data_IF_022539249536
#
_entry.id   IF_022539249536
#
_cell.length_a   1.000
_cell.length_b   1.000
_cell.length_c   1.000
_cell.angle_alpha   90.00
_cell.angle_beta   90.00
_cell.angle_gamma   90.00
#
_symmetry.space_group_name_H-M   'P 1'
#
loop_
_entity.id
_entity.type
_entity.pdbx_description
1 polymer ?
#
# COMPACT_ATOMS: atom_id res chain seq x y z
N UNK A 1 8.44 -14.29 -28.46
CA UNK A 1 7.98 -12.79 -29.29
C UNK A 1 7.85 -11.80 -27.67
N UNK A 2 8.54 -10.93 -27.14
CA UNK A 2 8.18 -9.97 -26.97
C UNK A 2 7.61 -8.98 -27.31
N UNK A 3 6.04 -8.48 -27.11
CA UNK A 3 5.17 -7.57 -27.59
C UNK A 3 5.70 -6.65 -26.96
N UNK A 4 6.09 -5.69 -27.89
CA UNK A 4 6.03 -3.82 -26.93
C UNK A 4 5.22 -3.44 -26.14
N UNK A 5 5.64 -3.32 -24.99
CA UNK A 5 4.47 -2.56 -24.00
C UNK A 5 4.19 -1.15 -24.71
N UNK A 6 2.67 -0.89 -24.17
CA UNK A 6 2.19 -0.09 -24.57
C UNK A 6 2.20 1.01 -23.77
N UNK A 7 3.00 2.33 -24.53
CA UNK A 7 3.07 3.56 -23.28
C UNK A 7 2.13 4.11 -22.32
N UNK A 8 2.65 4.21 -21.30
CA UNK A 8 1.95 4.47 -20.38
C UNK A 8 1.80 6.25 -20.59
N UNK A 9 0.78 6.63 -19.34
CA UNK A 9 0.46 8.45 -20.37
C UNK A 9 1.85 9.17 -19.82
N UNK A 10 2.42 8.47 -18.49
CA UNK A 10 4.08 9.30 -17.79
C UNK A 10 5.28 9.56 -19.18
N UNK A 11 5.26 8.18 -19.42
CA UNK A 11 6.14 7.86 -21.02
C UNK A 11 5.90 8.73 -22.26
N UNK A 12 4.30 8.70 -22.40
CA UNK A 12 3.90 9.28 -23.66
C UNK A 12 3.84 11.09 -23.34
N UNK A 13 3.65 11.98 -22.03
CA UNK A 13 4.24 13.11 -21.64
C UNK A 13 5.03 12.96 -21.20
N UNK A 14 6.33 12.16 -21.06
CA UNK A 14 7.69 12.90 -20.86
C UNK A 14 7.41 13.37 -19.38
N UNK A 15 6.59 12.86 -18.28
CA UNK A 15 6.64 13.42 -17.02
C UNK A 15 6.53 12.63 -15.89
N UNK A 16 6.95 12.85 -14.80
CA UNK A 16 7.04 12.19 -13.79
C UNK A 16 5.82 11.67 -12.70
N UNK A 17 6.20 10.79 -11.53
CA UNK A 17 5.05 10.96 -10.46
C UNK A 17 5.39 11.98 -9.34
N UNK A 18 5.13 12.24 -8.32
CA UNK A 18 5.19 13.10 -7.20
C UNK A 18 6.42 12.26 -6.35
N UNK A 19 6.90 13.03 -5.80
CA UNK A 19 7.72 12.65 -5.16
C UNK A 19 7.55 11.72 -3.66
N UNK A 20 8.34 10.52 -3.78
CA UNK A 20 7.84 9.12 -2.59
C UNK A 20 8.03 10.44 -1.22
N UNK A 21 6.34 9.82 -0.41
CA UNK A 21 6.74 10.23 0.80
C UNK A 21 6.80 9.36 2.07
N UNK A 22 7.27 8.36 1.56
CA UNK A 22 8.11 7.49 2.66
C UNK A 22 9.26 7.26 2.86
N UNK A 23 9.88 8.80 3.34
CA UNK A 23 11.58 8.85 3.42
C UNK A 23 11.55 9.20 4.79
N UNK A 24 13.00 8.74 5.45
CA UNK A 24 13.26 9.04 6.83
C UNK A 24 12.52 10.77 7.43
N UNK A 25 12.43 10.51 8.66
CA UNK A 25 11.55 11.89 9.60
C UNK A 25 10.59 12.37 9.07
N UNK A 26 9.64 11.35 8.03
CA UNK A 26 8.30 12.25 8.27
C UNK A 26 7.07 11.33 9.19
N UNK A 27 5.96 11.88 9.17
CA UNK A 27 5.37 11.53 9.48
C UNK A 27 4.07 10.74 8.85
N UNK A 28 3.19 9.77 9.52
CA UNK A 28 1.77 9.24 9.01
C UNK A 28 1.17 9.36 9.99
N UNK A 29 -0.27 9.84 10.23
CA UNK A 29 -1.13 10.11 10.96
C UNK A 29 -2.38 8.61 10.34
N UNK A 30 -2.45 7.65 11.38
CA UNK A 30 -2.98 6.60 10.45
C UNK A 30 -4.38 6.22 11.78
N UNK A 31 -5.03 5.61 11.33
CA UNK A 31 -6.17 5.24 12.09
C UNK A 31 -6.44 3.57 11.57
N UNK A 32 -6.55 2.96 12.70
CA UNK A 32 -6.89 1.39 12.73
C UNK A 32 -7.93 0.69 11.85
N UNK A 33 -7.59 0.16 10.44
CA UNK A 33 -8.63 -0.19 9.83
C UNK A 33 -8.77 -1.93 9.87
N UNK A 34 -10.09 -2.24 9.59
CA UNK A 34 -10.65 -3.45 9.89
C UNK A 34 -10.51 -3.71 7.72
N UNK A 35 -9.48 -4.53 7.58
CA UNK A 35 -9.38 -4.39 5.84
C UNK A 35 -10.77 -5.65 4.71
N UNK A 36 -11.05 -4.99 3.56
CA UNK A 36 -12.29 -5.96 3.31
C UNK A 36 -11.70 -7.31 2.54
N UNK A 37 -12.78 -8.11 2.94
CA UNK A 37 -12.59 -9.94 2.98
C UNK A 37 -11.28 -9.83 1.40
N UNK A 38 -10.71 -10.71 1.37
CA UNK A 38 -9.83 -11.05 -0.04
C UNK A 38 -10.52 -11.26 -1.04
N UNK A 39 -10.09 -9.85 -1.90
CA UNK A 39 -10.63 -9.98 -3.16
C UNK A 39 -10.27 -11.43 -4.36
N UNK A 40 -10.76 -11.12 -5.45
CA UNK A 40 -10.05 -12.21 -6.57
C UNK A 40 -8.84 -12.10 -6.52
N UNK A 41 -8.20 -13.06 -7.49
CA UNK A 41 -6.73 -13.31 -7.59
C UNK A 41 -6.10 -12.29 -8.82
N UNK A 42 -7.10 -12.17 -9.48
CA UNK A 42 -7.53 -11.78 -11.15
C UNK A 42 -7.03 -9.74 -10.86
N UNK A 43 -6.12 -9.58 -11.43
CA UNK A 43 -5.45 -8.04 -11.30
C UNK A 43 -5.22 -7.87 -13.00
N UNK A 44 -5.75 -8.51 -13.89
CA UNK A 44 -5.62 -7.81 -15.07
C UNK A 44 -6.25 -6.51 -15.41
N UNK A 45 -5.39 -6.18 -16.39
CA UNK A 45 -6.47 -4.65 -17.12
C UNK A 45 -7.59 -5.03 -18.05
N UNK A 46 -8.03 -4.41 -17.64
CA UNK A 46 -9.62 -4.26 -18.38
C UNK A 46 -9.33 -3.15 -19.63
N UNK A 47 -10.22 -3.44 -21.01
CA UNK A 47 -10.53 -2.45 -21.77
C UNK A 47 -10.45 -0.80 -21.35
N UNK A 48 -11.00 -0.37 -20.47
CA UNK A 48 -11.11 0.72 -19.90
C UNK A 48 -9.86 1.04 -18.91
N UNK A 49 -9.59 0.63 -18.36
CA UNK A 49 -7.96 0.63 -17.17
C UNK A 49 -7.02 0.42 -18.33
N UNK A 50 -6.78 0.05 -19.24
CA UNK A 50 -6.06 -0.22 -20.24
C UNK A 50 -6.06 1.63 -20.57
N UNK A 51 -7.32 2.41 -21.75
CA UNK A 51 -7.15 3.50 -21.35
C UNK A 51 -6.66 4.70 -20.98
N UNK A 52 -7.08 4.54 -19.50
CA UNK A 52 -6.97 5.58 -18.39
C UNK A 52 -5.84 5.82 -18.02
N UNK A 53 -4.66 4.39 -18.12
CA UNK A 53 -3.37 4.15 -17.91
C UNK A 53 -2.67 5.32 -19.07
N UNK A 54 -3.13 5.18 -20.29
CA UNK A 54 -3.01 5.84 -21.15
C UNK A 54 -3.17 7.37 -21.50
N UNK A 55 -4.13 7.47 -21.16
CA UNK A 55 -4.29 8.90 -21.01
C UNK A 55 -4.58 9.78 -20.21
N UNK A 56 -4.28 9.12 -18.40
CA UNK A 56 -4.73 9.86 -17.29
C UNK A 56 -3.64 9.32 -16.50
N UNK A 57 -3.22 10.70 -15.84
CA UNK A 57 -1.91 10.75 -14.72
C UNK A 57 -2.13 9.81 -14.05
N UNK A 58 -0.69 8.81 -13.33
CA UNK A 58 -1.15 7.98 -12.09
C UNK A 58 -1.65 8.51 -11.16
N UNK A 59 -1.59 9.79 -10.59
CA UNK A 59 -2.05 10.67 -9.39
C UNK A 59 -3.68 10.60 -9.65
N UNK A 60 -3.70 10.93 -10.98
CA UNK A 60 -5.55 11.60 -10.82
C UNK A 60 -5.99 10.06 -11.06
N UNK A 61 -5.59 9.03 -11.35
CA UNK A 61 -6.22 7.83 -11.32
C UNK A 61 -5.89 7.19 -9.96
N UNK A 62 -5.67 7.25 -9.40
CA UNK A 62 -5.51 7.12 -7.88
C UNK A 62 -6.55 7.72 -7.19
N UNK A 63 -6.99 9.15 -7.61
CA UNK A 63 -8.47 9.65 -7.01
C UNK A 63 -9.79 9.02 -7.84
N UNK A 64 -9.63 8.69 -9.00
CA UNK A 64 -10.60 8.06 -9.54
C UNK A 64 -11.02 6.81 -8.71
N UNK A 65 -9.67 6.41 -8.19
CA UNK A 65 -10.05 4.46 -7.82
C UNK A 65 -9.43 4.34 -6.53
N UNK A 66 -10.21 5.08 -5.36
CA UNK A 66 -9.42 5.24 -3.95
C UNK A 66 -9.16 3.40 -3.64
N UNK A 67 -8.76 3.15 -3.02
CA UNK A 67 -8.78 1.68 -2.01
C UNK A 67 -10.06 1.50 -1.20
N UNK A 68 -10.30 0.29 -1.86
CA UNK A 68 -11.69 -0.85 -1.21
C UNK A 68 -11.53 -0.46 0.08
N UNK A 69 -12.86 0.29 0.23
CA UNK A 69 -13.67 0.58 1.76
C UNK A 69 -13.00 -0.73 2.56
N UNK A 70 -12.71 -1.10 3.84
CA UNK A 70 -13.19 -1.55 4.98
C UNK A 70 -14.10 -0.90 5.92
N UNK A 71 -13.45 -1.25 7.20
CA UNK A 71 -13.85 -0.35 8.78
C UNK A 71 -13.11 0.00 9.14
N UNK A 72 -13.40 1.32 9.99
CA UNK A 72 -12.64 1.73 10.84
C UNK A 72 -12.47 1.34 12.39
N UNK A 73 -11.36 1.04 13.13
CA UNK A 73 -11.61 0.62 14.27
C UNK A 73 -11.36 2.03 15.21
N UNK A 74 -10.96 1.73 16.32
CA UNK A 74 -10.91 2.66 17.17
C UNK A 74 -9.47 3.37 17.80
N UNK A 75 -8.59 2.59 17.31
CA UNK A 75 -7.06 2.76 17.15
C UNK A 75 -6.56 3.99 16.44
N UNK A 76 -5.48 4.55 16.56
CA UNK A 76 -5.15 6.24 16.17
C UNK A 76 -3.26 6.23 16.11
N UNK A 77 -2.73 6.13 15.67
CA UNK A 77 -1.05 6.36 16.27
C UNK A 77 -0.31 7.40 14.79
N UNK A 78 0.01 7.98 15.63
CA UNK A 78 1.33 8.86 14.78
C UNK A 78 2.43 7.73 14.65
N UNK A 79 3.11 7.29 13.02
CA UNK A 79 4.24 6.88 13.07
C UNK A 79 5.39 7.58 12.38
N UNK A 80 6.47 7.94 12.94
CA UNK A 80 7.83 8.33 12.59
C UNK A 80 8.22 7.10 11.65
N UNK A 81 8.54 8.08 10.20
CA UNK A 81 9.34 6.51 9.53
C UNK A 81 10.81 7.10 9.96
N UNK A 82 11.64 5.87 10.37
CA UNK A 82 13.10 5.95 10.79
C UNK A 82 14.03 5.25 9.65
N UNK A 83 13.54 4.51 8.90
CA UNK A 83 14.19 4.31 7.73
C UNK A 83 13.36 3.16 6.78
N UNK A 84 13.88 3.84 5.52
CA UNK A 84 13.62 3.14 4.27
C UNK A 84 14.20 1.73 4.19
N UNK A 85 13.29 0.49 3.93
CA UNK A 85 13.62 -0.70 4.26
C UNK A 85 13.59 -1.28 2.07
N UNK A 86 12.75 -0.74 1.78
CA UNK A 86 12.25 -0.36 0.20
C UNK A 86 10.89 -0.29 0.18
N UNK A 87 11.46 1.63 -0.81
CA UNK A 87 10.37 1.83 -1.10
C UNK A 87 10.30 3.04 -2.22
N UNK A 88 9.85 3.35 -3.29
CA UNK A 88 10.35 3.68 -4.58
C UNK A 88 9.61 3.45 -5.38
N UNK A 89 9.25 4.08 -6.65
CA UNK A 89 8.70 3.78 -7.92
C UNK A 89 9.07 2.24 -8.18
N UNK A 90 7.94 1.72 -9.03
CA UNK A 90 7.51 0.44 -8.81
C UNK A 90 7.72 -0.81 -8.40
N UNK A 91 7.99 -0.08 -7.17
CA UNK A 91 7.61 -1.30 -5.77
C UNK A 91 6.23 -1.52 -5.31
N UNK A 92 5.87 -3.21 -5.54
CA UNK A 92 4.41 -3.42 -5.29
C UNK A 92 4.16 -2.77 -4.16
N UNK A 93 5.27 -3.34 -2.79
CA UNK A 93 4.71 -2.39 -1.35
C UNK A 93 5.66 -1.85 -1.18
N UNK A 94 5.37 -0.59 -0.47
CA UNK A 94 6.56 0.01 0.13
C UNK A 94 6.57 -0.04 1.90
N UNK A 95 7.87 -0.59 1.69
CA UNK A 95 8.62 -0.90 3.24
C UNK A 95 9.71 0.11 3.62
N UNK A 96 8.78 0.15 5.19
CA UNK A 96 9.94 1.42 6.42
C UNK A 96 9.43 0.72 7.40
N UNK A 97 11.04 1.36 8.00
CA UNK A 97 10.80 1.09 9.49
C UNK A 97 10.22 2.32 10.39
N UNK A 98 9.40 1.64 11.12
CA UNK A 98 8.33 3.33 11.73
C UNK A 98 8.39 2.99 13.45
N UNK A 99 8.61 4.28 13.94
CA UNK A 99 8.53 4.34 15.67
C UNK A 99 6.91 4.97 15.87
N UNK A 100 6.05 4.57 16.91
CA UNK A 100 5.28 5.40 17.42
C UNK A 100 5.47 6.07 18.24
N UNK A 101 4.77 7.20 17.73
CA UNK A 101 5.01 8.92 18.77
C UNK A 101 3.88 8.86 19.71
N UNK A 102 2.72 8.52 18.93
CA UNK A 102 1.26 8.53 20.15
C UNK A 102 0.59 7.36 19.64
N UNK A 103 -0.19 7.48 20.31
CA UNK A 103 -1.06 5.73 20.08
C UNK A 103 -2.41 6.35 21.15
N UNK A 104 -3.42 6.46 20.59
CA UNK A 104 -4.78 6.26 21.54
C UNK A 104 -5.71 5.46 21.02
N UNK A 105 -6.21 4.17 21.78
CA UNK A 105 -6.01 4.80 23.48
C UNK A 105 -4.94 3.66 23.42
N UNK A 106 -4.34 4.41 24.98
CA UNK A 106 -2.51 4.33 25.18
C UNK A 106 -2.53 2.57 25.37
N UNK A 107 -1.55 2.28 25.53
CA UNK A 107 -0.76 0.90 25.76
C UNK A 107 -1.41 -0.40 24.87
N UNK A 108 -2.46 0.33 23.34
CA UNK A 108 -2.66 -0.74 22.67
C UNK A 108 -1.43 -0.94 21.79
N UNK A 109 -0.71 -0.44 20.94
CA UNK A 109 0.71 -0.74 21.02
C UNK A 109 1.59 -0.48 21.26
N UNK A 110 3.13 -1.22 20.81
CA UNK A 110 4.27 -1.32 21.73
C UNK A 110 4.69 0.03 20.67
N UNK A 111 5.00 1.30 22.00
CA UNK A 111 5.68 2.77 22.07
C UNK A 111 7.42 2.70 21.72
N UNK A 112 7.88 1.53 22.41
CA UNK A 112 9.23 1.57 22.64
C UNK A 112 9.80 0.48 21.38
N UNK A 113 9.03 -0.19 20.46
CA UNK A 113 9.55 -1.29 19.70
C UNK A 113 9.83 -0.29 18.42
N UNK A 114 11.16 -0.39 17.57
CA UNK A 114 10.58 -0.55 16.25
C UNK A 114 9.38 -1.17 15.08
N UNK A 115 9.05 -0.91 14.47
CA UNK A 115 7.88 -1.66 13.42
C UNK A 115 8.24 -1.78 12.14
N UNK A 116 7.78 -2.76 11.39
CA UNK A 116 7.93 -2.75 10.11
C UNK A 116 6.50 -2.58 9.36
N UNK A 117 6.36 -1.07 8.74
CA UNK A 117 4.86 -1.18 8.29
C UNK A 117 5.14 -1.25 6.49
N UNK A 118 4.20 -1.72 6.14
CA UNK A 118 4.43 -2.31 5.05
C UNK A 118 2.95 -1.69 4.16
N UNK A 119 3.12 -0.74 3.38
CA UNK A 119 2.32 0.58 2.98
C UNK A 119 1.90 0.33 1.26
N UNK A 120 0.46 0.29 1.36
CA UNK A 120 -0.06 -0.48 -0.47
C UNK A 120 -0.41 1.00 -0.87
N UNK A 121 0.38 1.71 -2.32
CA UNK A 121 0.04 2.95 -2.33
C UNK A 121 0.03 2.48 -4.09
N UNK A 122 -0.93 2.82 -4.32
CA UNK A 122 -1.26 2.34 -5.74
C UNK A 122 -0.30 3.36 -6.68
N UNK A 123 -0.27 4.50 -6.14
CA UNK A 123 0.42 5.80 -6.88
C UNK A 123 2.34 5.08 -7.21
N UNK A 124 2.84 4.78 -6.36
CA UNK A 124 4.02 3.93 -6.57
C UNK A 124 4.12 2.57 -6.76
N UNK A 125 3.00 1.73 -7.34
CA UNK A 125 3.32 0.51 -8.43
C UNK A 125 3.64 0.96 -9.66
N UNK A 126 4.09 0.00 -9.80
CA UNK A 126 4.75 -0.16 -11.77
C UNK A 126 3.41 -0.16 -12.62
N UNK A 127 3.29 1.61 -13.26
CA UNK A 127 2.27 2.01 -14.35
C UNK A 127 3.31 1.59 -15.45
N UNK A 128 4.28 1.52 -15.63
CA UNK A 128 4.66 0.83 -17.15
C UNK A 128 4.29 -0.19 -17.52
N UNK A 129 4.68 -1.55 -16.96
CA UNK A 129 3.09 -2.98 -17.09
C UNK A 129 2.00 -2.30 -17.73
N UNK A 130 2.22 -3.43 -18.80
CA UNK A 130 0.38 -2.86 -19.42
C UNK A 130 -0.59 -4.47 -19.50
N UNK A 131 0.05 -5.01 -18.23
CA UNK A 131 -0.79 -6.43 -18.64
C UNK A 131 -1.70 -6.58 -17.16
N UNK A 132 -1.23 -5.33 -15.85
CA UNK A 132 -1.52 -5.97 -14.68
C UNK A 132 -2.42 -4.23 -14.23
N UNK A 133 -3.62 -4.00 -13.63
CA UNK A 133 -3.96 -3.31 -12.93
C UNK A 133 -3.30 -2.80 -11.41
N UNK A 134 -2.50 -1.71 -11.19
CA UNK A 134 -2.49 -1.23 -10.09
C UNK A 134 -3.15 -1.48 -8.68
N UNK A 135 -3.97 -0.92 -8.93
CA UNK A 135 -5.07 -0.81 -7.83
C UNK A 135 -5.97 -1.79 -7.24
N UNK A 136 -6.59 -3.54 -8.39
CA UNK A 136 -6.93 -4.73 -8.29
C UNK A 136 -5.78 -4.92 -7.42
N UNK A 137 -4.35 -4.67 -7.82
CA UNK A 137 -3.56 -5.54 -6.85
C UNK A 137 -2.58 -5.22 -6.05
N UNK A 138 -3.25 -3.98 -5.30
CA UNK A 138 -2.81 -3.54 -4.49
C UNK A 138 -3.98 -3.85 -3.11
N UNK A 139 -5.37 -3.63 -3.34
CA UNK A 139 -6.36 -4.25 -2.76
C UNK A 139 -6.20 -5.72 -2.80
N UNK A 140 -6.23 -6.63 -3.76
CA UNK A 140 -5.71 -7.99 -3.05
C UNK A 140 -4.73 -8.16 -2.33
N UNK A 141 -3.39 -7.66 -2.57
CA UNK A 141 -2.28 -8.03 -1.86
C UNK A 141 -2.06 -7.39 -0.66
N UNK A 142 -3.10 -6.38 -0.34
CA UNK A 142 -3.38 -5.83 1.47
C UNK A 142 -4.62 -7.25 2.02
N UNK A 143 -5.81 -6.91 1.57
CA UNK A 143 -6.74 -8.08 1.90
C UNK A 143 -6.14 -9.29 2.27
N UNK A 144 -5.35 -9.69 1.18
CA UNK A 144 -5.15 -11.04 1.60
C UNK A 144 -4.19 -11.37 2.34
N UNK A 145 -2.97 -10.60 2.78
CA UNK A 145 -1.80 -10.58 3.47
C UNK A 145 -2.49 -10.66 4.69
N UNK A 146 -3.36 -9.29 5.01
CA UNK A 146 -3.94 -8.96 6.74
C UNK A 146 -4.49 -10.73 6.96
N UNK A 147 -5.46 -10.91 5.75
CA UNK A 147 -6.30 -11.82 6.41
C UNK A 147 -5.36 -13.56 6.55
N UNK A 148 -4.52 -13.29 6.12
CA UNK A 148 -3.44 -14.55 6.22
C UNK A 148 -2.77 -14.29 7.62
N UNK A 149 -2.68 -12.99 7.90
CA UNK A 149 -2.51 -12.78 9.02
C UNK A 149 -2.87 -13.30 10.34
N UNK A 150 -4.36 -12.94 10.38
CA UNK A 150 -5.63 -12.81 11.03
C UNK A 150 -5.60 -14.64 11.37
N UNK A 151 -5.51 -15.34 9.96
CA UNK A 151 -5.90 -16.91 10.30
C UNK A 151 -4.45 -17.50 10.61
N UNK A 152 -3.33 -17.04 10.68
CA UNK A 152 -1.93 -17.51 11.25
C UNK A 152 -1.65 -16.98 12.60
N UNK A 153 -2.61 -16.23 13.02
CA UNK A 153 -2.64 -15.85 14.44
C UNK A 153 -1.45 -16.58 15.36
N UNK A 154 -2.01 -18.53 15.35
CA UNK A 154 -1.35 -19.32 16.38
C UNK A 154 0.43 -19.18 16.11
N UNK A 155 0.93 -18.58 14.78
CA UNK A 155 2.15 -18.94 14.39
C UNK A 155 3.07 -17.38 14.90
N UNK A 156 2.72 -16.16 15.72
CA UNK A 156 3.08 -14.91 15.50
C UNK A 156 4.12 -15.11 16.04
N UNK A 157 5.66 -14.43 16.24
CA UNK A 157 6.54 -14.45 16.81
C UNK A 157 7.52 -15.88 16.83
N UNK A 158 6.82 -17.14 15.95
CA UNK A 158 7.50 -17.86 16.32
C UNK A 158 7.98 -18.18 14.96
N UNK A 159 7.15 -18.83 13.90
CA UNK A 159 7.41 -18.99 12.20
C UNK A 159 7.17 -17.81 11.27
N UNK A 160 6.14 -16.83 11.89
CA UNK A 160 5.83 -15.15 11.45
C UNK A 160 6.22 -14.32 12.13
N UNK A 161 6.84 -12.94 11.25
CA UNK A 161 6.51 -11.95 12.07
C UNK A 161 4.98 -11.65 12.95
N UNK A 162 5.18 -11.16 14.11
CA UNK A 162 3.88 -10.60 14.77
C UNK A 162 3.46 -9.45 13.96
N UNK A 163 2.13 -9.74 14.39
CA UNK A 163 0.99 -8.70 13.52
C UNK A 163 0.35 -7.69 14.31
N UNK A 164 0.83 -6.21 14.27
CA UNK A 164 0.45 -4.84 14.83
C UNK A 164 -1.00 -4.98 14.49
N UNK A 165 -1.52 -5.25 13.49
CA UNK A 165 -2.61 -4.82 12.65
C UNK A 165 -2.67 -3.83 11.68
N UNK A 166 -3.97 -3.82 10.81
CA UNK A 166 -4.15 -2.92 9.69
C UNK A 166 -4.61 -1.69 10.33
N UNK A 167 -4.08 -0.52 9.27
CA UNK A 167 -4.38 1.44 9.22
C UNK A 167 -4.32 1.41 8.08
N UNK A 168 -5.22 2.45 8.11
CA UNK A 168 -5.26 3.94 6.54
C UNK A 168 -5.16 4.85 7.28
N UNK A 169 -4.48 5.52 6.45
CA UNK A 169 -4.07 7.58 6.28
C UNK A 169 -5.15 7.76 6.58
N UNK A 170 -4.96 8.98 6.90
CA UNK A 170 -6.10 9.99 7.18
C UNK A 170 -6.10 11.55 6.71
#
# INVERSE_FOLDING_TARGET
>A
MTHPLSESFCTRQNCSKPDLPYITGKYLTVHSHNPPVPTGNDCSLNPITVRERATIHPLQRCILHPPLEGSYGSTTANLEIIESVRAGDKCSAQLVTVQLKQVAPQNILPTDNKLLAKIYDPLYYDHEQDDVDPFLCMDRDYSHEAAAYIALSKLYGTIIPRYFGSFTLK
#
